data_IF_887810809660
#
_entry.id   IF_887810809660
#
_cell.length_a   1.000
_cell.length_b   1.000
_cell.length_c   1.000
_cell.angle_alpha   90.00
_cell.angle_beta   90.00
_cell.angle_gamma   90.00
#
_symmetry.space_group_name_H-M   'P 1'
#
loop_
_entity.id
_entity.type
_entity.pdbx_description
1 polymer ?
#
# COMPACT_ATOMS: atom_id res chain seq x y z
N UNK A 1 4.17 2.66 -13.38
CA UNK A 1 4.04 1.57 -12.75
C UNK A 1 3.51 0.10 -13.36
N UNK A 2 2.51 0.31 -13.86
CA UNK A 2 1.83 -0.28 -15.48
C UNK A 2 3.06 -0.92 -16.40
N UNK A 3 4.08 -0.11 -16.39
CA UNK A 3 5.26 0.02 -17.80
C UNK A 3 5.92 -1.05 -17.29
N UNK A 4 6.09 -0.77 -15.74
CA UNK A 4 7.40 -1.93 -14.91
C UNK A 4 6.57 -3.36 -14.50
N UNK A 5 5.03 -3.11 -14.32
CA UNK A 5 4.84 -4.84 -13.57
C UNK A 5 4.36 -5.52 -15.12
N UNK A 6 4.16 -4.75 -16.02
CA UNK A 6 4.20 -5.63 -17.33
C UNK A 6 5.50 -5.95 -18.05
N UNK A 7 6.73 -5.25 -17.97
CA UNK A 7 7.95 -5.38 -17.99
C UNK A 7 8.78 -6.39 -17.28
N UNK A 8 8.05 -6.71 -16.11
CA UNK A 8 8.51 -7.86 -14.98
C UNK A 8 7.95 -8.91 -14.79
N UNK A 9 6.86 -8.86 -14.67
CA UNK A 9 5.57 -10.01 -14.83
C UNK A 9 5.99 -10.19 -12.66
N UNK A 10 5.99 -9.64 -11.99
CA UNK A 10 6.60 -10.16 -10.49
C UNK A 10 5.14 -10.82 -9.86
N UNK A 11 5.75 -12.27 -9.41
CA UNK A 11 4.63 -12.81 -8.79
C UNK A 11 4.39 -12.40 -7.57
N UNK A 12 4.88 -10.98 -6.96
CA UNK A 12 3.87 -10.49 -5.70
C UNK A 12 4.36 -8.95 -5.92
N UNK A 13 3.41 -8.36 -5.47
CA UNK A 13 3.30 -6.82 -5.77
C UNK A 13 3.39 -6.68 -4.09
N UNK A 14 4.33 -5.88 -3.50
CA UNK A 14 4.50 -5.45 -2.21
C UNK A 14 3.63 -3.54 -2.16
N UNK A 15 2.94 -3.55 -1.57
CA UNK A 15 2.38 -2.23 -1.35
C UNK A 15 3.23 -1.54 0.25
N UNK A 16 3.76 -0.74 0.14
CA UNK A 16 4.17 -0.17 1.10
C UNK A 16 4.08 1.00 2.27
N UNK A 17 3.49 0.88 3.12
CA UNK A 17 2.79 2.88 3.19
C UNK A 17 3.15 3.04 5.10
N UNK A 18 3.08 4.08 5.74
CA UNK A 18 3.46 4.45 6.52
C UNK A 18 2.02 4.37 7.71
N UNK A 19 1.93 4.09 8.52
CA UNK A 19 1.21 3.91 9.67
C UNK A 19 0.63 5.32 10.12
N UNK A 20 1.32 6.12 10.18
CA UNK A 20 0.55 7.58 10.44
C UNK A 20 -0.48 8.40 9.11
N UNK A 21 0.15 8.05 8.23
CA UNK A 21 -0.82 8.72 7.13
C UNK A 21 -2.03 8.26 7.62
N UNK A 22 -3.31 7.84 8.69
CA UNK A 22 -4.32 7.57 8.52
C UNK A 22 -5.54 7.99 8.34
N UNK A 23 -6.62 8.49 7.61
CA UNK A 23 -7.56 7.96 6.81
C UNK A 23 -7.33 8.61 5.37
N UNK A 24 -6.24 9.52 5.31
CA UNK A 24 -5.54 9.13 3.82
C UNK A 24 -5.15 7.97 3.50
N UNK A 25 -4.89 6.91 4.14
CA UNK A 25 -4.58 5.78 3.47
C UNK A 25 -5.33 5.21 1.92
N UNK A 26 -6.63 4.55 2.71
CA UNK A 26 -7.82 4.22 2.04
C UNK A 26 -7.89 5.15 0.23
N UNK A 27 -8.00 6.20 0.14
CA UNK A 27 -8.01 6.51 -0.44
C UNK A 27 -6.51 6.73 -2.39
N UNK A 28 -5.54 6.52 -1.06
CA UNK A 28 -3.68 6.24 -1.95
C UNK A 28 -3.83 4.51 -2.26
N UNK A 29 -4.52 3.65 -1.19
CA UNK A 29 -4.59 2.37 -1.65
C UNK A 29 -5.45 2.18 -2.60
N UNK A 30 -6.41 2.27 -2.60
CA UNK A 30 -7.48 2.14 -3.60
C UNK A 30 -6.90 2.66 -5.44
N UNK A 31 -6.28 3.82 -5.18
CA UNK A 31 -6.27 4.79 -6.59
C UNK A 31 -4.72 3.72 -7.11
N UNK A 32 -3.84 3.14 -5.93
CA UNK A 32 -2.70 1.62 -6.09
C UNK A 32 -3.50 0.73 -7.02
N UNK A 33 -4.22 0.17 -5.94
CA UNK A 33 -4.96 -1.19 -6.49
C UNK A 33 -5.54 -0.95 -7.93
N UNK A 34 -5.64 0.30 -8.15
CA UNK A 34 -7.19 0.25 -9.53
C UNK A 34 -5.77 0.05 -10.58
N UNK A 35 -4.70 0.35 -10.36
CA UNK A 35 -3.50 0.47 -11.43
C UNK A 35 -2.47 -0.67 -11.33
N UNK A 36 -2.65 -1.83 -10.59
CA UNK A 36 -1.46 -2.20 -10.08
C UNK A 36 -2.40 -3.44 -9.21
N UNK A 37 -2.18 -4.66 -9.67
CA UNK A 37 -2.62 -5.94 -8.69
C UNK A 37 -1.45 -6.10 -7.49
N UNK A 38 -1.91 -6.01 -6.57
CA UNK A 38 -1.41 -5.80 -4.93
C UNK A 38 -1.93 -7.13 -4.19
N UNK A 39 -0.94 -7.99 -4.14
CA UNK A 39 -0.62 -8.97 -3.72
C UNK A 39 -0.13 -9.02 -2.17
N UNK A 40 0.40 -8.15 -1.17
CA UNK A 40 0.54 -7.77 0.09
C UNK A 40 0.96 -6.34 0.63
N UNK A 41 0.53 -5.85 1.70
CA UNK A 41 0.68 -4.40 2.12
C UNK A 41 1.57 -4.95 3.41
N UNK A 42 2.56 -3.88 3.89
CA UNK A 42 3.68 -4.04 4.43
C UNK A 42 3.16 -2.50 5.63
N UNK A 43 2.95 -1.89 6.43
CA UNK A 43 2.86 -0.70 7.39
C UNK A 43 4.03 -0.63 7.88
N UNK A 44 4.67 0.38 7.78
CA UNK A 44 6.14 0.98 8.59
C UNK A 44 5.87 1.64 9.20
N UNK A 45 6.98 2.00 10.30
CA UNK A 45 6.64 3.42 10.99
C UNK A 45 5.60 2.97 12.88
N UNK A 46 5.61 1.57 12.67
CA UNK A 46 5.11 1.59 13.74
C UNK A 46 5.10 1.26 15.44
N UNK A 47 6.23 2.17 15.44
CA UNK A 47 6.81 2.33 16.62
C UNK A 47 6.74 3.44 16.80
N UNK A 48 5.70 4.12 16.03
CA UNK A 48 5.43 5.84 16.56
C UNK A 48 4.12 5.69 17.70
N UNK A 49 3.34 6.59 17.69
CA UNK A 49 2.10 7.16 18.64
C UNK A 49 0.88 6.98 17.43
N UNK A 50 1.60 6.24 15.74
CA UNK A 50 -0.17 6.03 15.26
C UNK A 50 -0.26 4.95 15.08
N UNK A 51 -1.63 4.31 15.61
CA UNK A 51 -2.32 3.45 15.39
C UNK A 51 -2.43 2.41 14.24
N UNK A 52 -1.79 2.53 13.07
CA UNK A 52 -2.26 1.73 11.52
C UNK A 52 -3.70 1.95 11.66
N UNK A 53 -4.53 2.57 12.02
CA UNK A 53 -5.98 2.42 12.00
C UNK A 53 -6.10 2.60 10.42
N UNK A 54 -5.61 4.01 9.59
CA UNK A 54 -5.85 3.79 8.22
C UNK A 54 -5.15 2.71 7.36
N UNK A 55 -4.08 2.55 7.69
CA UNK A 55 -3.78 1.37 6.70
C UNK A 55 -4.31 -0.06 7.14
N UNK A 56 -4.90 -0.39 8.18
CA UNK A 56 -6.22 -1.10 8.07
C UNK A 56 -7.22 -1.58 7.53
N UNK A 57 -7.85 -0.25 6.95
CA UNK A 57 -8.96 -0.08 6.20
C UNK A 57 -8.55 0.17 4.63
N UNK A 58 -7.21 0.24 4.35
CA UNK A 58 -6.84 0.43 2.85
C UNK A 58 -7.01 -1.10 2.13
#
# INVERSE_FOLDING_TARGET
MLAVATAIQPDNIIFVMDATIGQACEAQAKAFKEKVDIGSVIITKLDGHAKGGGALSA
#
